data_IF_059727660402
#
_entry.id   IF_059727660402
#
_cell.length_a   1.000
_cell.length_b   1.000
_cell.length_c   1.000
_cell.angle_alpha   90.00
_cell.angle_beta   90.00
_cell.angle_gamma   90.00
#
_symmetry.space_group_name_H-M   'P 1'
#
loop_
_entity.id
_entity.type
_entity.pdbx_description
1 polymer ?
#
# COMPACT_ATOMS: atom_id res chain seq x y z
N UNK A 1 -12.23 -10.62 -11.77
CA UNK A 1 -12.17 -8.94 -11.95
C UNK A 1 -13.43 -8.77 -12.44
N UNK A 2 -14.21 -7.97 -11.59
CA UNK A 2 -15.82 -7.17 -12.05
C UNK A 2 -15.79 -6.23 -13.15
N UNK A 3 -16.88 -5.73 -13.57
CA UNK A 3 -16.82 -5.10 -14.54
C UNK A 3 -16.48 -3.37 -14.19
N UNK A 4 -16.73 -3.23 -12.85
CA UNK A 4 -15.93 -1.72 -11.74
C UNK A 4 -14.66 -1.59 -11.72
N UNK A 5 -14.14 -3.21 -11.96
CA UNK A 5 -12.74 -2.87 -11.40
C UNK A 5 -11.45 -3.03 -13.09
N UNK A 6 -10.76 -2.41 -12.21
CA UNK A 6 -9.46 -2.49 -13.55
C UNK A 6 -8.19 -2.41 -12.88
N UNK A 7 -7.35 -3.04 -14.11
CA UNK A 7 -5.70 -2.88 -13.57
C UNK A 7 -5.32 -1.60 -14.06
N UNK A 8 -4.51 -1.17 -13.51
CA UNK A 8 -3.95 0.29 -14.21
C UNK A 8 -2.21 0.35 -13.65
N UNK A 9 -1.54 0.58 -14.71
CA UNK A 9 -0.18 1.05 -14.34
C UNK A 9 0.06 1.78 -13.64
N UNK A 10 1.09 1.70 -13.16
CA UNK A 10 1.97 2.63 -12.49
C UNK A 10 3.00 3.78 -13.41
N UNK A 11 3.17 3.38 -14.39
CA UNK A 11 4.72 3.59 -14.56
C UNK A 11 6.09 3.41 -14.09
N UNK A 12 6.11 2.39 -13.04
CA UNK A 12 7.14 2.70 -12.38
C UNK A 12 7.46 1.08 -12.33
N UNK A 13 8.51 0.54 -12.79
CA UNK A 13 9.22 -0.61 -12.47
C UNK A 13 8.24 -2.07 -12.70
N UNK A 14 7.11 -1.54 -14.22
CA UNK A 14 6.14 -2.40 -14.40
C UNK A 14 5.08 -2.62 -13.08
N UNK A 15 5.11 -1.76 -11.91
CA UNK A 15 3.56 -2.12 -11.15
C UNK A 15 2.49 -1.90 -11.41
N UNK A 16 1.63 -2.52 -11.20
CA UNK A 16 0.05 -2.38 -11.65
C UNK A 16 -0.76 -2.33 -10.80
N UNK A 17 -1.88 -2.10 -10.46
CA UNK A 17 -2.75 -1.23 -9.22
C UNK A 17 -4.00 -1.75 -9.64
N UNK A 18 -5.00 -2.69 -8.92
CA UNK A 18 -6.33 -2.94 -9.11
C UNK A 18 -6.82 -1.27 -8.35
N UNK A 19 -7.96 -1.29 -8.95
CA UNK A 19 -8.87 -0.35 -8.70
C UNK A 19 -10.33 -0.45 -8.92
N UNK A 20 -11.13 0.32 -8.34
CA UNK A 20 -12.71 0.41 -9.07
C UNK A 20 -12.97 1.61 -9.39
N UNK A 21 -13.79 1.50 -10.75
CA UNK A 21 -14.32 2.84 -11.46
C UNK A 21 -14.92 3.78 -10.63
N UNK A 22 -15.75 2.98 -9.35
CA UNK A 22 -16.71 3.80 -8.80
C UNK A 22 -16.30 4.11 -7.13
N UNK A 23 -14.72 4.11 -6.63
CA UNK A 23 -14.57 4.71 -6.07
C UNK A 23 -13.23 5.44 -6.15
N UNK A 24 -12.57 6.15 -5.10
CA UNK A 24 -11.78 7.03 -5.57
C UNK A 24 -10.46 6.33 -5.76
N UNK A 25 -9.77 7.10 -6.66
CA UNK A 25 -8.55 6.64 -7.56
C UNK A 25 -7.33 7.54 -6.85
N UNK A 26 -6.35 7.17 -6.80
CA UNK A 26 -4.99 7.94 -6.69
C UNK A 26 -4.73 8.96 -7.85
N UNK A 27 -4.05 9.96 -7.47
CA UNK A 27 -3.46 11.18 -8.44
C UNK A 27 -2.25 11.40 -8.03
N UNK A 28 -1.84 11.56 -9.48
CA UNK A 28 -0.25 12.56 -9.37
C UNK A 28 0.54 13.06 -8.39
N UNK A 29 -0.73 13.51 -7.64
CA UNK A 29 0.02 14.00 -6.07
C UNK A 29 0.28 13.03 -5.63
N UNK A 30 -0.67 12.09 -5.31
CA UNK A 30 0.15 11.23 -4.20
C UNK A 30 1.69 10.57 -5.02
N UNK A 31 1.38 10.12 -6.43
CA UNK A 31 2.94 9.43 -7.01
C UNK A 31 3.70 10.72 -6.82
N UNK A 32 3.53 12.05 -6.85
CA UNK A 32 4.69 13.03 -6.60
C UNK A 32 5.25 12.86 -5.18
N UNK A 33 4.46 12.85 -4.47
CA UNK A 33 4.87 13.03 -2.99
C UNK A 33 5.56 11.99 -2.27
N UNK A 34 5.60 10.90 -2.56
CA UNK A 34 6.28 9.44 -2.28
C UNK A 34 7.66 9.32 -3.25
N UNK A 35 8.07 10.79 -3.90
CA UNK A 35 9.15 10.33 -4.67
C UNK A 35 10.13 11.56 -3.83
N UNK A 36 9.28 12.26 -3.10
CA UNK A 36 10.07 13.01 -1.81
C UNK A 36 10.40 12.34 -0.57
N UNK A 37 9.80 11.56 -0.35
CA UNK A 37 9.88 10.24 0.75
C UNK A 37 11.82 9.62 0.75
N UNK A 38 12.22 9.49 1.66
CA UNK A 38 13.60 8.83 1.47
C UNK A 38 12.92 6.97 1.96
N UNK A 39 13.26 6.18 1.50
CA UNK A 39 13.00 4.95 1.74
C UNK A 39 14.68 3.97 2.07
N UNK A 40 14.66 3.46 2.96
CA UNK A 40 15.67 2.80 3.48
C UNK A 40 15.26 1.53 3.47
N UNK A 41 16.09 0.06 3.02
CA UNK A 41 15.83 -1.12 3.47
C UNK A 41 15.90 -1.82 4.85
N UNK A 42 16.62 -0.94 5.31
CA UNK A 42 16.42 -1.47 6.83
C UNK A 42 15.42 -0.90 7.72
N UNK A 43 14.59 -0.12 7.34
CA UNK A 43 13.20 0.13 8.20
C UNK A 43 12.40 -0.13 7.63
N UNK A 44 11.60 -0.25 8.65
CA UNK A 44 9.75 -0.29 8.39
C UNK A 44 9.11 1.31 8.13
N UNK A 45 8.14 0.92 7.56
CA UNK A 45 7.41 2.16 7.34
C UNK A 45 5.49 1.69 7.23
N UNK A 46 4.64 2.90 7.71
CA UNK A 46 3.55 2.83 8.14
C UNK A 46 2.71 3.77 6.77
N UNK A 47 2.26 3.36 5.88
CA UNK A 47 0.80 4.24 5.56
C UNK A 47 -0.51 4.39 5.84
N UNK A 48 -0.72 5.28 6.48
CA UNK A 48 -1.81 5.40 7.01
C UNK A 48 -2.59 5.95 6.38
N UNK A 49 -4.32 5.51 5.90
CA UNK A 49 -4.98 5.51 5.07
C UNK A 49 -4.59 5.14 3.23
N UNK A 50 -3.71 4.09 3.69
CA UNK A 50 -3.16 3.35 2.27
C UNK A 50 -3.95 3.45 0.95
N UNK A 51 -5.35 3.70 1.20
CA UNK A 51 -6.23 3.18 0.05
C UNK A 51 -6.18 1.74 -0.58
N UNK A 52 -6.24 2.14 -2.29
CA UNK A 52 -5.56 0.91 -2.96
C UNK A 52 -4.76 0.37 -2.63
N UNK A 53 -3.72 1.20 -1.85
CA UNK A 53 -1.92 0.32 -1.62
C UNK A 53 -0.89 1.11 -2.90
N UNK A 54 -1.05 2.14 -3.27
CA UNK A 54 -0.37 3.27 -4.22
C UNK A 54 0.90 3.50 -3.64
N UNK A 55 0.64 3.76 -2.80
CA UNK A 55 2.25 4.45 -2.09
C UNK A 55 3.27 3.58 -1.58
N UNK A 56 2.78 2.18 -0.67
CA UNK A 56 3.19 1.42 -0.24
C UNK A 56 3.85 0.77 -1.60
N UNK A 57 3.33 0.77 -2.64
CA UNK A 57 3.69 -0.43 -3.85
C UNK A 57 4.93 0.35 -4.49
N UNK A 58 5.07 1.87 -4.64
CA UNK A 58 5.54 2.64 -5.42
C UNK A 58 7.35 2.74 -4.37
N UNK A 59 6.84 2.51 -3.23
CA UNK A 59 7.89 2.50 -2.07
C UNK A 59 8.61 1.28 -1.98
N UNK A 60 8.43 0.27 -2.79
CA UNK A 60 9.10 -1.04 -2.67
C UNK A 60 10.12 -0.60 -3.94
N UNK A 61 9.89 0.12 -5.42
CA UNK A 61 10.77 0.57 -6.01
C UNK A 61 11.37 1.62 -5.60
N UNK A 62 11.55 2.48 -4.43
CA UNK A 62 12.14 3.60 -4.02
C UNK A 62 13.33 2.92 -2.45
N UNK A 63 13.04 1.56 -2.78
CA UNK A 63 14.38 1.53 -1.65
C UNK A 63 13.98 0.76 -0.40
N UNK A 64 12.53 0.53 -0.25
CA UNK A 64 11.69 0.31 1.17
C UNK A 64 12.19 -0.92 1.29
N UNK A 65 12.35 -1.71 2.54
CA UNK A 65 12.35 -3.15 2.54
C UNK A 65 10.90 -3.81 3.58
N UNK A 66 10.40 -2.98 4.01
CA UNK A 66 8.99 -3.19 4.73
C UNK A 66 8.17 -1.93 4.75
N UNK A 67 6.86 -2.05 4.17
CA UNK A 67 6.05 -1.52 4.39
C UNK A 67 4.70 -1.92 4.51
N UNK A 68 3.89 -1.52 5.65
CA UNK A 68 2.80 -1.87 6.31
C UNK A 68 1.44 -0.63 5.56
N UNK A 69 0.46 -1.35 4.80
CA UNK A 69 -0.79 -0.04 4.46
C UNK A 69 -1.99 -0.49 5.47
N UNK A 70 -2.39 0.80 6.18
CA UNK A 70 -3.72 0.49 6.65
C UNK A 70 -4.59 0.99 6.11
N UNK A 71 -5.91 0.92 6.65
CA UNK A 71 -7.33 1.52 6.04
C UNK A 71 -8.48 1.06 6.49
N UNK A 72 -9.34 1.45 7.07
CA UNK A 72 -10.38 1.41 7.35
C UNK A 72 -11.61 0.56 6.56
N UNK A 73 -11.46 0.85 5.44
CA UNK A 73 -11.84 0.47 4.05
C UNK A 73 -11.95 -0.68 3.76
N UNK A 74 -12.64 -1.34 4.05
CA UNK A 74 -12.12 -3.47 3.57
C UNK A 74 -11.97 -3.53 1.94
N UNK A 75 -12.91 -2.54 1.25
CA UNK A 75 -13.06 -2.99 -0.37
C UNK A 75 -11.34 -2.43 -0.78
N UNK A 76 -10.91 -1.22 -0.10
CA UNK A 76 -9.68 -1.00 -0.79
C UNK A 76 -8.14 -2.06 0.05
N UNK A 77 -8.66 -2.03 0.94
CA UNK A 77 -7.50 -3.09 1.78
C UNK A 77 -7.91 -4.43 0.87
N UNK A 78 -8.83 -5.13 0.50
CA UNK A 78 -9.09 -5.92 -0.64
C UNK A 78 -8.55 -6.33 -2.36
N UNK A 79 -8.22 -4.94 -2.30
CA UNK A 79 -7.95 -4.48 -3.98
C UNK A 79 -6.37 -4.02 -3.38
N UNK A 80 -6.04 -3.35 -2.53
CA UNK A 80 -4.47 -3.48 -2.22
C UNK A 80 -3.78 -4.69 -2.49
N UNK A 81 -4.46 -5.60 -1.47
CA UNK A 81 -3.53 -7.06 -0.99
C UNK A 81 -3.86 -7.79 -2.52
N UNK A 82 -4.55 -7.74 -2.95
CA UNK A 82 -4.47 -8.15 -4.94
C UNK A 82 -3.53 -7.77 -5.85
N UNK A 83 -3.51 -6.34 -5.69
CA UNK A 83 -2.30 -5.77 -6.14
C UNK A 83 -1.00 -6.47 -5.41
N UNK A 84 -0.88 -6.13 -4.26
CA UNK A 84 0.89 -6.85 -3.77
C UNK A 84 1.02 -7.93 -4.02
N UNK A 85 0.20 -8.98 -4.04
CA UNK A 85 0.37 -10.24 -4.92
C UNK A 85 0.38 -10.32 -6.09
N UNK A 86 -0.30 -9.50 -7.15
CA UNK A 86 -0.31 -9.46 -8.64
C UNK A 86 1.34 -9.27 -8.78
N UNK A 87 2.09 -8.05 -7.95
CA UNK A 87 3.21 -7.89 -8.00
C UNK A 87 3.91 -8.38 -7.82
N UNK A 88 4.27 -9.53 -6.63
CA UNK A 88 4.91 -10.26 -5.88
C UNK A 88 5.29 -9.60 -4.70
N UNK A 89 5.23 -8.65 -4.41
CA UNK A 89 5.77 -8.03 -3.26
C UNK A 89 4.92 -8.23 -1.91
N UNK A 90 4.18 -9.42 -1.55
CA UNK A 90 3.40 -10.11 -0.06
C UNK A 90 5.16 -10.52 0.15
N UNK A 91 6.66 -10.39 0.01
CA UNK A 91 7.73 -10.17 1.07
C UNK A 91 7.81 -9.25 1.77
N UNK A 92 7.34 -7.66 1.34
CA UNK A 92 7.36 -6.57 1.42
C UNK A 92 6.42 -5.70 1.88
N UNK A 93 5.62 -5.97 1.40
CA UNK A 93 4.16 -5.46 1.73
C UNK A 93 3.07 -5.97 2.43
N UNK A 94 2.52 -5.23 3.49
CA UNK A 94 1.16 -5.84 4.21
C UNK A 94 0.24 -4.80 4.57
N UNK A 95 -0.79 -5.87 3.80
CA UNK A 95 -1.41 -4.25 3.93
C UNK A 95 -3.00 -4.55 5.55
N UNK A 96 -3.38 -3.78 5.95
CA UNK A 96 -4.15 -4.12 7.33
C UNK A 96 -5.38 -2.91 7.49
N UNK A 97 -6.69 -4.27 6.99
CA UNK A 97 -7.76 -3.51 7.74
C UNK A 97 -8.00 -3.20 9.20
N UNK A 98 -8.62 -1.60 9.15
CA UNK A 98 -8.87 -1.13 10.45
C UNK A 98 -8.63 0.24 11.20
N UNK A 99 -9.05 0.60 12.18
CA UNK A 99 -9.07 2.05 12.23
C UNK A 99 -7.95 2.31 13.27
N UNK A 100 -6.95 3.32 12.24
CA UNK A 100 -5.54 3.31 12.83
C UNK A 100 -5.65 4.00 14.36
N UNK A 101 -6.85 5.14 14.30
CA UNK A 101 -6.80 6.60 15.29
C UNK A 101 -7.25 5.47 16.81
N UNK A 102 -7.29 4.23 16.58
CA UNK A 102 -7.17 3.52 17.94
C UNK A 102 -6.31 2.43 17.98
N UNK A 103 -5.11 2.55 16.72
CA UNK A 103 -4.03 1.66 17.26
C UNK A 103 -2.73 2.31 17.85
N UNK A 104 -2.12 1.62 18.67
CA UNK A 104 -1.25 2.11 19.30
C UNK A 104 -0.18 1.52 18.56
N UNK A 105 0.85 2.17 18.60
CA UNK A 105 2.40 1.40 17.75
C UNK A 105 2.49 -0.12 18.03
N UNK A 106 2.48 -0.56 18.88
CA UNK A 106 3.01 -1.59 19.44
C UNK A 106 1.96 -2.75 18.77
N UNK A 107 0.10 -2.54 18.66
CA UNK A 107 -0.74 -3.25 18.03
C UNK A 107 -0.43 -2.90 16.51
N UNK A 108 0.37 -2.18 15.99
CA UNK A 108 0.72 -2.13 14.50
C UNK A 108 2.07 -2.89 14.47
N UNK A 109 2.98 -2.72 14.87
CA UNK A 109 4.03 -3.60 14.67
C UNK A 109 3.67 -5.40 15.15
N UNK A 110 2.30 -5.81 16.01
CA UNK A 110 2.50 -7.46 16.66
C UNK A 110 1.77 -7.76 14.94
N UNK A 111 0.24 -7.04 14.85
CA UNK A 111 -0.43 -7.11 13.68
C UNK A 111 0.26 -7.26 12.17
N UNK A 112 1.37 -6.54 11.67
CA UNK A 112 2.35 -6.52 10.74
C UNK A 112 3.25 -7.38 11.24
N UNK A 113 3.74 -8.02 12.20
CA UNK A 113 5.29 -8.77 11.95
C UNK A 113 6.24 -8.01 11.72
N UNK A 114 6.29 -7.03 11.81
CA UNK A 114 7.25 -5.58 11.33
C UNK A 114 8.14 -5.54 12.84
N UNK A 115 9.07 -5.30 13.15
CA UNK A 115 9.77 -4.46 14.29
C UNK A 115 10.16 -3.24 13.54
N UNK A 116 9.57 -1.88 14.02
CA UNK A 116 9.63 -0.99 13.13
C UNK A 116 10.67 -0.12 14.09
#
# INVERSE_FOLDING_TARGET
>A
MNDQERLDDLIIDGLQIYQRSDMFRFSFDAIALIHFCRFNSRHAYVDFGTGTGVMPLIGTSLGAGHITGIDINETHIELAQRSVEHNSKQDVVKMLCGDYRHMSYRDIQDLSLIHI
#
